data_IF_753015037676
#
_entry.id   IF_753015037676
#
_cell.length_a   1.000
_cell.length_b   1.000
_cell.length_c   1.000
_cell.angle_alpha   90.00
_cell.angle_beta   90.00
_cell.angle_gamma   90.00
#
_symmetry.space_group_name_H-M   'P 1'
#
loop_
_entity.id
_entity.type
_entity.pdbx_description
1 polymer ?
#
# COMPACT_ATOMS: atom_id res chain seq x y z
N UNK A 1 5.85 9.46 -16.88
CA UNK A 1 6.76 9.91 -17.80
C UNK A 1 6.25 11.10 -19.29
N UNK A 2 5.47 9.64 -19.92
CA UNK A 2 4.35 10.66 -20.80
C UNK A 2 3.89 11.26 -20.53
N UNK A 3 2.63 11.16 -19.44
CA UNK A 3 1.84 12.18 -18.82
C UNK A 3 2.57 13.44 -18.51
N UNK A 4 3.47 13.35 -17.92
CA UNK A 4 4.29 14.21 -16.34
C UNK A 4 5.18 15.47 -18.26
N UNK A 5 5.40 14.92 -19.46
CA UNK A 5 5.87 15.50 -20.59
C UNK A 5 4.71 16.04 -21.43
N UNK A 6 3.50 15.48 -21.52
CA UNK A 6 2.43 16.11 -22.21
C UNK A 6 1.85 17.26 -21.34
N UNK A 7 1.65 16.63 -20.35
CA UNK A 7 1.24 18.35 -19.07
C UNK A 7 2.52 19.28 -18.79
N UNK A 8 3.46 19.00 -19.11
CA UNK A 8 4.50 20.30 -18.86
C UNK A 8 4.55 21.02 -20.52
N UNK A 9 4.69 20.06 -21.39
CA UNK A 9 4.87 20.32 -22.54
C UNK A 9 3.51 21.34 -23.31
N UNK A 10 2.79 20.03 -23.26
CA UNK A 10 0.77 20.53 -23.84
C UNK A 10 0.34 21.94 -23.16
N UNK A 11 0.93 22.09 -21.52
CA UNK A 11 -0.05 23.18 -20.74
C UNK A 11 1.14 24.38 -21.25
N UNK A 12 1.93 24.54 -21.23
CA UNK A 12 3.18 25.34 -21.23
C UNK A 12 2.86 26.04 -23.36
N UNK A 13 2.94 25.12 -23.98
CA UNK A 13 1.84 25.78 -24.84
C UNK A 13 0.64 26.20 -24.87
N UNK A 14 -0.41 25.37 -24.48
CA UNK A 14 -1.48 26.07 -23.89
C UNK A 14 -1.84 27.76 -23.51
N UNK A 15 -1.10 27.86 -22.40
CA UNK A 15 -0.58 29.40 -21.52
C UNK A 15 -0.37 30.35 -22.81
N UNK A 16 0.72 29.73 -24.05
CA UNK A 16 1.21 31.25 -24.22
C UNK A 16 0.05 31.17 -25.38
N UNK A 17 -0.42 30.23 -25.93
CA UNK A 17 -1.47 30.21 -26.83
C UNK A 17 -2.74 31.36 -26.32
N UNK A 18 -3.26 30.80 -25.17
CA UNK A 18 -4.14 31.48 -24.62
C UNK A 18 -3.74 33.17 -24.29
N UNK A 19 -2.32 33.51 -24.07
CA UNK A 19 -1.68 35.28 -23.88
C UNK A 19 -1.83 35.32 -24.87
N UNK A 20 -1.42 35.06 -26.74
CA UNK A 20 -1.43 35.73 -27.54
C UNK A 20 -2.49 35.79 -28.10
N UNK A 21 -3.22 34.97 -28.40
CA UNK A 21 -4.51 35.01 -29.13
C UNK A 21 -5.39 35.96 -28.86
N UNK A 22 -6.08 36.33 -28.02
CA UNK A 22 -6.95 37.42 -27.89
C UNK A 22 -6.21 38.91 -28.43
N UNK A 23 -4.69 39.35 -28.46
CA UNK A 23 -4.11 40.52 -28.75
C UNK A 23 -3.46 39.95 -30.34
N UNK A 24 -3.09 38.95 -30.81
CA UNK A 24 -3.26 39.16 -32.15
C UNK A 24 -4.22 38.53 -33.53
N UNK A 25 -5.36 37.95 -32.69
CA UNK A 25 -6.34 37.48 -33.52
C UNK A 25 -7.64 37.87 -33.18
N UNK A 26 -7.87 38.56 -31.78
CA UNK A 26 -8.70 38.65 -31.62
C UNK A 26 -9.39 40.38 -31.77
N UNK A 27 -10.36 40.96 -30.81
CA UNK A 27 -10.96 42.05 -30.44
C UNK A 27 -9.89 43.36 -30.06
N UNK A 28 -8.86 43.18 -29.81
CA UNK A 28 -7.70 43.80 -28.97
C UNK A 28 -6.92 44.38 -29.48
N UNK A 29 -6.78 44.29 -30.89
CA UNK A 29 -5.62 44.86 -31.75
C UNK A 29 -5.24 46.35 -32.16
N UNK A 30 -4.49 46.60 -32.00
CA UNK A 30 -4.23 48.17 -31.43
C UNK A 30 -4.40 48.90 -32.69
N UNK A 31 -5.06 50.41 -32.28
CA UNK A 31 -5.70 50.94 -33.29
C UNK A 31 -4.28 51.62 -33.26
N UNK A 32 -4.10 52.49 -34.65
CA UNK A 32 -3.06 52.89 -34.95
C UNK A 32 -2.36 54.41 -33.83
N UNK A 33 -3.32 54.32 -32.91
CA UNK A 33 -2.68 55.56 -32.14
C UNK A 33 -1.65 54.94 -31.25
N UNK A 34 -0.77 56.01 -30.46
CA UNK A 34 -0.14 55.68 -29.48
C UNK A 34 -0.96 55.85 -28.12
N UNK A 35 -2.24 55.79 -27.60
CA UNK A 35 -2.72 55.80 -26.51
C UNK A 35 -3.71 54.05 -26.88
N UNK A 36 -4.20 53.61 -27.72
CA UNK A 36 -4.52 52.67 -28.02
C UNK A 36 -3.72 51.19 -28.01
N UNK A 37 -2.34 51.72 -28.14
CA UNK A 37 -1.03 50.92 -27.92
C UNK A 37 -0.86 50.74 -26.07
N UNK A 38 -0.74 51.71 -25.47
CA UNK A 38 -0.84 51.87 -23.94
C UNK A 38 -1.86 50.66 -23.27
N UNK A 39 -3.42 51.09 -23.69
CA UNK A 39 -4.20 50.37 -22.87
C UNK A 39 -3.91 48.91 -23.24
N UNK A 40 -3.68 48.76 -25.11
CA UNK A 40 -3.52 47.20 -25.40
C UNK A 40 -2.33 46.18 -24.09
N UNK A 41 -1.24 47.44 -23.73
CA UNK A 41 -0.13 46.69 -22.64
C UNK A 41 -0.67 46.44 -21.38
N UNK A 42 -1.59 47.51 -20.88
CA UNK A 42 -2.42 47.14 -19.90
C UNK A 42 -3.00 46.32 -19.50
N UNK A 43 -3.96 45.98 -20.38
CA UNK A 43 -4.95 44.73 -20.70
C UNK A 43 -4.35 43.63 -20.70
N UNK A 44 -3.11 43.53 -21.56
CA UNK A 44 -2.21 41.89 -21.67
C UNK A 44 -1.46 41.90 -20.31
N UNK A 45 -1.03 42.82 -19.54
CA UNK A 45 -0.36 42.65 -18.12
C UNK A 45 -1.51 42.03 -17.09
N UNK A 46 -2.54 42.71 -17.61
CA UNK A 46 -3.67 42.28 -16.41
C UNK A 46 -4.37 40.77 -16.94
N UNK A 47 -4.16 40.49 -18.13
CA UNK A 47 -4.71 39.12 -18.77
C UNK A 47 -3.42 38.12 -17.87
N UNK A 48 -2.44 38.41 -18.65
CA UNK A 48 -1.38 37.73 -17.92
C UNK A 48 -1.40 37.60 -16.71
N UNK A 49 -1.42 38.14 -15.75
CA UNK A 49 -1.82 38.67 -14.31
C UNK A 49 -2.95 37.42 -13.89
N UNK A 50 -3.75 37.32 -14.77
CA UNK A 50 -4.64 36.35 -14.05
C UNK A 50 -4.77 34.90 -15.14
N UNK A 51 -3.58 34.63 -16.26
CA UNK A 51 -3.90 33.33 -16.71
C UNK A 51 -2.48 32.55 -15.78
N UNK A 52 -1.97 33.08 -15.93
CA UNK A 52 -0.53 32.47 -15.20
C UNK A 52 -1.05 31.81 -14.04
N UNK A 53 -1.27 32.81 -13.01
CA UNK A 53 -1.85 31.91 -11.46
C UNK A 53 -2.67 30.66 -11.79
N UNK A 54 -4.04 30.96 -12.79
CA UNK A 54 -4.84 30.09 -12.62
C UNK A 54 -4.31 28.52 -13.19
N UNK A 55 -3.54 28.99 -14.25
CA UNK A 55 -2.44 27.93 -14.69
C UNK A 55 -1.22 26.87 -13.58
N UNK A 56 -0.83 28.55 -12.63
CA UNK A 56 -0.35 27.37 -11.77
C UNK A 56 -1.26 26.88 -10.28
N UNK A 57 -1.77 27.15 -10.23
CA UNK A 57 -3.32 26.48 -9.36
C UNK A 57 -3.96 25.20 -10.13
N UNK A 58 -3.73 24.76 -11.15
CA UNK A 58 -4.17 23.72 -12.03
C UNK A 58 -2.98 22.70 -11.94
N UNK A 59 -2.19 23.32 -12.16
CA UNK A 59 -0.60 22.67 -11.58
C UNK A 59 -0.59 21.92 -10.78
N UNK A 60 -0.63 22.47 -9.86
CA UNK A 60 -0.60 22.32 -8.01
C UNK A 60 -1.84 21.03 -7.87
N UNK A 61 -2.55 21.65 -7.79
CA UNK A 61 -3.95 20.58 -8.20
C UNK A 61 -3.84 19.09 -8.68
N UNK A 62 -3.29 19.28 -9.75
CA UNK A 62 -3.28 18.01 -10.48
C UNK A 62 -2.12 17.21 -9.85
N UNK A 63 -0.98 17.95 -9.23
CA UNK A 63 -0.01 16.82 -8.56
C UNK A 63 -0.88 16.74 -7.10
N UNK A 64 -1.48 17.26 -6.10
CA UNK A 64 -1.92 17.57 -5.08
C UNK A 64 -2.85 16.00 -5.41
N UNK A 65 -3.96 16.01 -6.44
CA UNK A 65 -4.77 14.90 -6.87
C UNK A 65 -4.09 13.28 -6.78
N UNK A 66 -2.54 12.92 -7.26
CA UNK A 66 -1.89 12.52 -7.25
C UNK A 66 -1.15 11.99 -5.80
N UNK A 67 -0.98 12.90 -4.62
CA UNK A 67 -0.53 12.80 -3.33
C UNK A 67 -1.77 12.01 -2.82
N UNK A 68 -3.06 12.73 -2.43
CA UNK A 68 -4.35 12.07 -2.04
C UNK A 68 -4.23 10.31 -2.33
N UNK A 69 -4.13 10.37 -4.11
CA UNK A 69 -4.36 8.37 -4.41
C UNK A 69 -3.71 7.63 -3.48
N UNK A 70 -1.95 8.20 -3.40
CA UNK A 70 -0.78 7.45 -2.86
C UNK A 70 -1.67 7.62 -1.35
N UNK A 71 -1.95 8.51 -0.68
CA UNK A 71 -2.47 8.48 0.36
C UNK A 71 -3.64 7.34 0.83
N UNK A 72 -4.39 7.36 -0.05
CA UNK A 72 -5.88 6.23 0.05
C UNK A 72 -4.96 4.77 -0.06
N UNK A 73 -4.20 4.57 -0.96
CA UNK A 73 -3.41 2.75 -0.93
C UNK A 73 -2.84 2.88 0.25
N UNK A 74 -2.27 3.97 1.13
CA UNK A 74 -2.03 3.42 2.55
C UNK A 74 -3.10 3.55 3.84
N UNK A 75 -4.02 4.43 3.55
CA UNK A 75 -5.16 4.22 4.45
C UNK A 75 -5.81 2.61 4.20
N UNK A 76 -6.10 2.41 2.87
CA UNK A 76 -6.60 1.29 2.73
C UNK A 76 -5.81 -0.12 3.04
N UNK A 77 -4.40 -0.51 3.18
CA UNK A 77 -3.78 -1.31 4.18
C UNK A 77 -3.89 -1.13 5.58
N UNK A 78 -3.94 0.01 6.03
CA UNK A 78 -3.86 0.09 7.55
C UNK A 78 -5.40 -0.46 7.65
N UNK A 79 -6.35 -0.32 6.51
CA UNK A 79 -7.56 -0.61 7.02
C UNK A 79 -7.93 -2.20 6.96
N UNK A 80 -7.28 -2.87 6.23
CA UNK A 80 -7.20 -4.29 5.87
C UNK A 80 -6.42 -5.13 6.88
N UNK A 81 -5.36 -4.46 7.45
CA UNK A 81 -4.72 -4.90 8.58
C UNK A 81 -5.84 -4.93 10.15
N UNK A 82 -6.40 -3.42 10.53
CA UNK A 82 -7.34 -3.18 10.90
C UNK A 82 -8.20 -4.45 11.18
N UNK A 83 -9.27 -4.96 10.15
CA UNK A 83 -10.21 -5.97 10.08
C UNK A 83 -9.36 -6.86 9.97
N UNK A 84 -8.40 -7.42 9.83
CA UNK A 84 -7.54 -8.44 10.41
C UNK A 84 -7.49 -8.83 11.44
N UNK A 85 -6.82 -7.96 12.56
CA UNK A 85 -7.19 -7.74 13.83
C UNK A 85 -8.38 -7.90 14.39
N UNK A 86 -9.17 -7.24 13.95
CA UNK A 86 -10.74 -7.35 14.58
C UNK A 86 -11.26 -8.99 14.39
N UNK A 87 -10.96 -9.40 13.18
CA UNK A 87 -11.81 -11.07 13.26
C UNK A 87 -10.75 -11.64 13.94
N UNK A 88 -9.11 -11.61 13.84
CA UNK A 88 -8.54 -12.75 14.69
C UNK A 88 -9.08 -12.22 16.07
N UNK A 89 -9.08 -11.29 16.96
CA UNK A 89 -9.81 -11.27 18.21
C UNK A 89 -11.28 -11.59 18.35
N UNK A 90 -11.99 -11.57 17.19
CA UNK A 90 -13.35 -11.95 17.52
C UNK A 90 -13.48 -13.22 17.45
N UNK A 91 -12.29 -14.30 16.87
CA UNK A 91 -12.50 -15.59 16.57
C UNK A 91 -11.56 -16.31 18.12
N UNK A 92 -10.46 -15.40 18.23
CA UNK A 92 -10.02 -15.89 19.95
C UNK A 92 -10.99 -15.91 21.10
N UNK A 93 -12.06 -14.86 20.94
CA UNK A 93 -13.16 -14.58 21.50
C UNK A 93 -14.46 -15.85 21.59
N UNK A 94 -14.18 -16.47 20.15
CA UNK A 94 -15.15 -17.48 20.00
C UNK A 94 -14.02 -19.04 20.43
N UNK A 95 -12.76 -19.05 19.96
CA UNK A 95 -12.19 -20.32 20.53
C UNK A 95 -12.19 -20.12 21.99
N UNK A 96 -11.85 -18.98 23.00
CA UNK A 96 -12.27 -19.52 23.97
C UNK A 96 -13.30 -19.47 24.42
N UNK A 97 -14.63 -19.38 24.21
CA UNK A 97 -16.11 -19.73 24.48
C UNK A 97 -16.40 -21.51 24.14
N UNK A 98 -15.89 -21.94 23.00
CA UNK A 98 -15.98 -22.66 22.10
C UNK A 98 -14.89 -23.98 23.33
N UNK A 99 -13.77 -22.87 23.99
CA UNK A 99 -13.21 -24.30 24.95
C UNK A 99 -13.32 -24.33 26.03
N UNK A 100 -14.47 -23.62 26.39
CA UNK A 100 -15.49 -23.47 27.51
C UNK A 100 -16.62 -25.08 27.92
N UNK A 101 -16.48 -25.48 26.51
CA UNK A 101 -17.56 -26.41 26.21
C UNK A 101 -16.71 -28.10 25.69
N UNK A 102 -15.54 -27.31 25.20
CA UNK A 102 -14.90 -28.53 25.07
C UNK A 102 -14.02 -29.08 26.07
N UNK A 103 -13.91 -29.81 27.10
CA UNK A 103 -13.33 -29.92 28.19
C UNK A 103 -11.84 -30.37 27.49
N UNK A 104 -10.89 -29.62 27.01
CA UNK A 104 -9.27 -30.23 26.95
C UNK A 104 -8.59 -30.22 28.60
N UNK A 105 -8.95 -31.48 29.08
CA UNK A 105 -8.06 -32.17 30.08
C UNK A 105 -7.10 -32.11 30.04
N UNK A 106 -6.30 -30.54 30.39
CA UNK A 106 -4.68 -30.86 31.18
C UNK A 106 -4.54 -31.54 31.69
N UNK A 107 -4.20 -32.87 31.34
CA UNK A 107 -3.68 -34.21 32.10
C UNK A 107 -2.35 -33.80 32.21
N UNK A 108 -1.35 -33.82 33.36
CA UNK A 108 -0.11 -33.26 32.91
C UNK A 108 0.44 -35.31 33.03
N UNK A 109 0.80 -35.38 32.09
CA UNK A 109 1.30 -36.93 31.19
C UNK A 109 2.92 -36.51 31.51
N UNK A 110 3.65 -37.53 31.95
CA UNK A 110 4.98 -38.04 31.59
C UNK A 110 5.56 -38.31 30.21
N UNK A 111 5.18 -37.74 29.06
CA UNK A 111 5.44 -38.45 27.76
C UNK A 111 4.71 -37.27 26.98
N UNK A 112 5.34 -36.82 25.73
CA UNK A 112 4.30 -35.91 24.94
C UNK A 112 4.66 -37.02 23.44
N UNK A 113 3.47 -36.98 22.90
CA UNK A 113 3.50 -37.97 21.68
C UNK A 113 2.54 -37.38 20.71
N UNK A 114 2.91 -37.37 19.47
CA UNK A 114 2.28 -37.28 18.26
C UNK A 114 1.80 -38.63 17.68
N UNK A 115 0.52 -38.99 17.47
CA UNK A 115 0.25 -40.26 16.76
C UNK A 115 -0.21 -39.69 15.34
N UNK A 116 0.09 -39.80 14.31
CA UNK A 116 -0.60 -39.90 12.77
C UNK A 116 -1.13 -38.59 12.77
N UNK A 117 0.17 -37.48 12.95
CA UNK A 117 -0.48 -36.28 13.03
C UNK A 117 0.46 -35.70 11.44
N UNK A 118 -0.70 -35.23 10.76
CA UNK A 118 -0.25 -34.30 9.41
C UNK A 118 0.16 -32.72 9.54
N UNK A 119 1.05 -32.57 9.41
CA UNK A 119 2.44 -31.32 9.17
C UNK A 119 2.30 -29.86 8.02
N UNK A 120 0.51 -29.04 8.32
CA UNK A 120 0.36 -28.58 6.50
C UNK A 120 0.73 -26.83 7.24
N UNK A 121 1.68 -26.65 6.27
CA UNK A 121 2.07 -24.99 6.20
C UNK A 121 0.72 -24.39 6.26
N UNK A 122 0.64 -22.99 6.58
CA UNK A 122 -0.52 -22.32 6.60
C UNK A 122 -1.00 -21.83 4.67
N UNK A 123 0.13 -22.07 3.95
CA UNK A 123 -0.06 -21.75 2.61
C UNK A 123 -0.81 -23.22 1.78
N UNK A 124 -0.64 -24.20 2.54
CA UNK A 124 -1.24 -25.31 2.34
C UNK A 124 -0.29 -26.88 1.98
N UNK A 125 1.04 -26.16 2.11
CA UNK A 125 2.08 -27.47 1.46
C UNK A 125 2.08 -28.59 2.84
N UNK A 126 1.80 -29.32 2.42
CA UNK A 126 2.04 -30.93 3.37
C UNK A 126 3.49 -31.28 4.11
N UNK A 127 4.24 -30.69 5.01
CA UNK A 127 6.00 -31.12 4.89
C UNK A 127 5.75 -32.50 5.59
N UNK A 128 4.19 -32.94 6.51
CA UNK A 128 4.65 -34.45 6.92
C UNK A 128 3.35 -35.19 7.07
N UNK A 129 3.30 -36.32 6.48
CA UNK A 129 1.67 -36.74 6.08
C UNK A 129 1.41 -37.43 7.15
N UNK A 130 2.21 -38.66 8.09
CA UNK A 130 1.87 -39.05 9.18
C UNK A 130 2.75 -38.98 9.97
N UNK A 131 3.26 -38.02 11.22
CA UNK A 131 4.63 -38.08 12.34
C UNK A 131 3.92 -38.65 13.34
N UNK A 132 4.26 -39.92 13.63
CA UNK A 132 4.04 -40.70 14.94
C UNK A 132 4.99 -40.77 16.18
N UNK A 133 5.72 -40.02 16.93
CA UNK A 133 6.51 -39.56 17.94
C UNK A 133 6.32 -39.99 19.07
N UNK A 134 6.91 -40.60 19.98
CA UNK A 134 6.81 -40.64 21.69
C UNK A 134 8.30 -40.18 22.29
N UNK A 135 7.98 -39.43 22.94
CA UNK A 135 9.49 -39.09 24.49
C UNK A 135 8.59 -38.96 25.68
N UNK A 136 9.89 -39.84 26.50
CA UNK A 136 9.36 -39.81 27.83
C UNK A 136 9.98 -38.86 28.58
N UNK A 137 9.62 -38.11 29.77
CA UNK A 137 9.98 -37.22 30.80
C UNK A 137 11.30 -37.97 31.05
N UNK A 138 12.45 -36.90 31.15
CA UNK A 138 14.20 -37.58 31.08
C UNK A 138 14.61 -37.77 30.03
N UNK A 139 14.30 -38.16 28.61
CA UNK A 139 14.93 -38.25 27.54
C UNK A 139 15.40 -37.32 27.05
N UNK A 140 16.42 -37.63 25.84
CA UNK A 140 16.75 -36.68 25.06
C UNK A 140 16.75 -37.11 23.40
N UNK A 141 15.86 -35.98 22.91
CA UNK A 141 15.48 -35.86 21.54
C UNK A 141 16.39 -35.72 20.43
N UNK A 142 16.73 -36.35 19.75
CA UNK A 142 17.59 -35.58 18.66
C UNK A 142 17.01 -35.61 17.54
N UNK A 143 16.59 -34.55 16.53
CA UNK A 143 15.73 -34.37 15.55
C UNK A 143 17.02 -33.75 14.67
N UNK A 144 17.06 -34.64 13.62
CA UNK A 144 17.90 -34.35 12.27
C UNK A 144 17.26 -34.34 11.52
N UNK A 145 17.58 -33.26 10.09
CA UNK A 145 17.01 -33.12 9.09
C UNK A 145 17.47 -32.25 8.35
N UNK A 146 16.91 -32.38 6.56
CA UNK A 146 18.03 -31.56 5.46
C UNK A 146 17.08 -30.20 4.69
N UNK A 147 17.64 -29.21 5.24
CA UNK A 147 17.18 -27.85 5.12
C UNK A 147 18.36 -27.29 3.91
N UNK A 148 17.65 -27.34 2.83
CA UNK A 148 18.60 -26.20 1.81
C UNK A 148 20.01 -26.72 1.58
N UNK A 149 20.01 -27.58 1.34
CA UNK A 149 21.83 -28.55 1.40
C UNK A 149 22.57 -28.62 2.81
N UNK A 150 21.73 -28.06 3.91
CA UNK A 150 22.77 -28.27 5.05
C UNK A 150 21.86 -29.64 6.10
N UNK A 151 22.67 -30.34 6.90
CA UNK A 151 22.25 -30.82 7.80
C UNK A 151 21.97 -29.89 8.76
N UNK A 152 20.58 -30.23 9.40
CA UNK A 152 20.38 -29.27 10.69
C UNK A 152 19.45 -30.41 11.67
N UNK A 153 20.76 -29.84 13.02
CA UNK A 153 20.56 -31.21 13.83
C UNK A 153 19.99 -30.17 15.34
N UNK A 154 19.06 -30.37 15.60
CA UNK A 154 18.40 -30.19 16.92
C UNK A 154 18.43 -31.06 17.86
N UNK A 155 18.93 -30.28 19.54
CA UNK A 155 19.23 -31.77 20.32
C UNK A 155 18.07 -31.04 21.44
N UNK A 156 17.05 -31.50 21.89
CA UNK A 156 16.00 -31.05 22.76
C UNK A 156 16.03 -32.10 24.52
N UNK A 157 16.30 -31.77 25.15
CA UNK A 157 16.23 -32.58 26.63
C UNK A 157 15.09 -31.99 27.03
N UNK A 158 13.77 -33.34 26.96
CA UNK A 158 12.72 -33.32 27.76
C UNK A 158 13.03 -33.15 29.70
N UNK A 159 12.56 -32.19 30.01
CA UNK A 159 12.79 -32.50 31.85
C UNK A 159 11.61 -33.38 32.42
#
# INVERSE_FOLDING_TARGET
MIQDFLLKYLAATFVVVLIIEPFFAGHLRPDSSILGRAEMFSNLRYHIGVVIPLFLALGTLSISSRRVNRLSGYADRIHELMLISRELSADDKKASLQKAGSMNYLTEANFVEFSRVKVVTPTGNVLVKDLSLRVESGSNLLITGFFLENIVIYIFTFF
#
